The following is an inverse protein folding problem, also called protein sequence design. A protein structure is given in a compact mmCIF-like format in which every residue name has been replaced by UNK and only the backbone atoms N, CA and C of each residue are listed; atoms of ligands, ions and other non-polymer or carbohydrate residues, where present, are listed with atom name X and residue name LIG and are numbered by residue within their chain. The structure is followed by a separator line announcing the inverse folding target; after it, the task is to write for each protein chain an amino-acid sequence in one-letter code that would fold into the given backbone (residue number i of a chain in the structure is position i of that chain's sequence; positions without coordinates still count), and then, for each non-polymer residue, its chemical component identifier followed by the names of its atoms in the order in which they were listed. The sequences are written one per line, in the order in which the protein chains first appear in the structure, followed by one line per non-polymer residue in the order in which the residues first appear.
data_IF_852941219580
#
_entry.id   IF_852941219580
#
_cell.length_a   1.000
_cell.length_b   1.000
_cell.length_c   1.000
_cell.angle_alpha   90.00
_cell.angle_beta   90.00
_cell.angle_gamma   90.00
#
_symmetry.space_group_name_H-M   'P 1'
#
loop_
_entity.id
_entity.type
_entity.pdbx_description
1 polymer ?
#
# COMPACT_ATOMS: atom_id res chain seq x y z
N UNK A 1 -9.31 -9.63 -4.48
CA UNK A 1 -9.30 -8.78 -3.36
C UNK A 1 -9.59 -7.17 -3.39
N UNK A 2 -9.55 -6.67 -4.13
CA UNK A 2 -10.07 -5.33 -4.13
C UNK A 2 -11.65 -5.33 -4.06
N UNK A 3 -12.40 -6.23 -4.49
CA UNK A 3 -13.95 -6.32 -4.78
C UNK A 3 -14.42 -6.67 -3.69
N UNK A 4 -14.00 -7.85 -2.99
CA UNK A 4 -14.30 -7.64 -1.33
C UNK A 4 -13.85 -6.99 -0.59
N UNK A 5 -13.17 -5.98 -0.73
CA UNK A 5 -12.66 -4.66 0.37
C UNK A 5 -14.23 -4.26 0.22
N UNK A 6 -13.78 -3.79 -1.16
CA UNK A 6 -14.89 -2.50 -1.26
C UNK A 6 -16.60 -3.14 -1.01
N UNK A 7 -17.13 -4.50 -1.01
CA UNK A 7 -18.23 -4.86 -0.46
C UNK A 7 -18.43 -4.74 0.99
N UNK A 8 -17.08 -5.10 1.37
CA UNK A 8 -17.03 -5.51 3.10
C UNK A 8 -16.90 -3.66 3.55
N UNK A 9 -16.17 -2.68 2.74
CA UNK A 9 -16.71 -1.43 3.72
C UNK A 9 -17.90 -0.71 3.25
N UNK A 10 -18.76 -1.00 2.13
CA UNK A 10 -20.00 -0.83 2.11
C UNK A 10 -21.02 -1.45 2.98
N UNK A 11 -20.63 -2.58 3.07
CA UNK A 11 -21.44 -3.36 4.07
C UNK A 11 -21.13 -2.54 5.90
N UNK A 12 -19.83 -2.20 5.94
CA UNK A 12 -19.89 -1.67 7.16
C UNK A 12 -19.56 0.17 7.55
N UNK A 13 -20.31 0.61 6.34
CA UNK A 13 -21.02 2.07 6.19
C UNK A 13 -21.91 2.05 7.49
N UNK A 14 -21.85 3.10 8.44
CA UNK A 14 -22.58 3.71 9.12
C UNK A 14 -23.12 2.66 10.41
N UNK A 15 -21.74 1.08 10.74
CA UNK A 15 -22.17 0.77 11.53
C UNK A 15 -21.11 0.62 12.49
N UNK A 16 -21.68 0.93 13.93
CA UNK A 16 -20.51 1.02 15.00
C UNK A 16 -19.40 0.07 15.43
N UNK A 17 -18.97 -0.31 14.01
CA UNK A 17 -17.99 -1.20 14.42
C UNK A 17 -16.78 -0.49 14.62
N UNK A 18 -15.43 -1.62 15.34
CA UNK A 18 -14.49 -0.53 15.71
C UNK A 18 -12.98 -0.80 14.66
N UNK A 19 -13.81 -1.30 13.16
CA UNK A 19 -12.85 -1.44 11.98
C UNK A 19 -12.54 0.02 11.81
N UNK A 20 -11.55 1.00 11.51
CA UNK A 20 -11.23 1.79 11.00
C UNK A 20 -11.22 2.26 9.55
N UNK A 21 -10.27 0.83 9.06
CA UNK A 21 -9.99 0.99 7.37
C UNK A 21 -10.00 -1.04 7.34
N UNK A 22 -10.44 -1.15 6.37
CA UNK A 22 -10.39 -1.81 5.01
C UNK A 22 -9.16 -1.96 3.94
N UNK A 23 -8.25 -2.61 3.89
CA UNK A 23 -7.21 -2.68 2.69
C UNK A 23 -7.39 -3.80 2.34
N UNK A 24 -7.15 -4.03 1.01
CA UNK A 24 -6.93 -5.32 0.33
C UNK A 24 -5.49 -5.39 0.40
N UNK A 25 -5.24 -6.98 0.01
CA UNK A 25 -3.60 -6.91 0.38
C UNK A 25 -3.47 -8.12 -1.05
N UNK A 26 -2.93 -7.77 -1.74
CA UNK A 26 -2.23 -8.53 -3.19
C UNK A 26 -1.15 -9.53 -2.99
N UNK A 27 -0.51 -9.05 -2.20
CA UNK A 27 0.68 -10.19 -1.85
C UNK A 27 1.42 -10.40 -0.23
N UNK A 28 1.41 -11.33 0.13
CA UNK A 28 2.29 -11.48 1.33
C UNK A 28 3.64 -12.01 0.68
N UNK A 29 4.63 -11.50 1.32
CA UNK A 29 6.24 -11.96 1.15
C UNK A 29 7.16 -12.04 2.50
N UNK A 30 8.02 -12.61 2.44
CA UNK A 30 9.01 -11.88 3.00
C UNK A 30 9.26 -10.31 3.43
N UNK A 31 10.04 -9.84 4.62
CA UNK A 31 9.97 -8.53 4.43
C UNK A 31 11.70 -8.32 4.15
N UNK A 32 12.30 -8.61 3.26
CA UNK A 32 13.05 -8.72 2.38
C UNK A 32 12.91 -7.67 0.86
N UNK A 33 14.08 -6.97 1.11
CA UNK A 33 13.86 -5.84 -0.15
C UNK A 33 13.65 -6.66 -1.37
N UNK A 34 14.44 -7.11 -1.61
CA UNK A 34 14.60 -7.85 -2.87
C UNK A 34 13.15 -8.48 -3.36
N UNK A 35 13.02 -9.56 -2.12
CA UNK A 35 11.16 -9.95 -2.45
C UNK A 35 10.47 -8.98 -2.53
N UNK A 36 9.94 -8.13 -2.20
CA UNK A 36 9.69 -6.98 -2.24
C UNK A 36 9.46 -5.83 -3.31
N UNK A 37 10.71 -5.97 -3.99
CA UNK A 37 11.21 -5.53 -5.44
C UNK A 37 10.24 -6.35 -6.38
N UNK A 38 10.53 -7.20 -6.46
CA UNK A 38 10.30 -8.22 -7.24
C UNK A 38 8.48 -8.62 -7.94
N UNK A 39 7.69 -8.39 -6.31
CA UNK A 39 6.60 -8.19 -6.40
C UNK A 39 5.79 -7.04 -6.90
N UNK A 40 6.41 -6.01 -6.47
CA UNK A 40 6.33 -4.81 -6.65
C UNK A 40 6.17 -4.34 -8.20
N UNK A 41 7.15 -4.72 -9.58
CA UNK A 41 7.96 -4.95 -10.67
C UNK A 41 6.39 -5.30 -11.27
N UNK A 42 6.04 -6.37 -10.64
CA UNK A 42 4.70 -7.32 -11.42
C UNK A 42 3.30 -6.39 -11.24
N UNK A 43 3.03 -5.43 -10.32
CA UNK A 43 2.29 -4.81 -9.77
C UNK A 43 2.07 -3.87 -10.84
N UNK A 44 3.42 -2.96 -10.48
CA UNK A 44 3.29 -1.31 -11.35
C UNK A 44 2.99 -1.36 -12.56
N UNK A 45 2.84 -2.21 -13.36
CA UNK A 45 2.75 -2.21 -14.67
C UNK A 45 0.87 -1.84 -15.04
N UNK A 46 0.23 -1.96 -14.19
CA UNK A 46 -1.34 -1.71 -13.74
C UNK A 46 -1.10 -0.74 -13.57
N UNK A 47 -0.20 0.45 -13.34
CA UNK A 47 -0.25 1.73 -12.97
C UNK A 47 0.07 2.45 -14.62
N UNK A 48 -0.86 3.29 -14.77
CA UNK A 48 -0.75 3.65 -16.66
C UNK A 48 0.57 4.78 -16.45
N UNK A 49 1.12 5.33 -17.56
CA UNK A 49 2.39 5.80 -17.62
C UNK A 49 2.76 7.28 -16.99
N UNK A 50 0.96 8.05 -17.58
CA UNK A 50 0.78 8.98 -17.12
C UNK A 50 0.16 9.43 -15.74
N UNK A 51 0.01 8.02 -14.91
CA UNK A 51 -0.79 8.37 -13.89
C UNK A 51 0.67 8.49 -12.80
N UNK A 52 0.51 9.26 -11.52
CA UNK A 52 1.43 9.21 -10.37
C UNK A 52 1.11 8.15 -9.27
N UNK A 53 2.46 8.22 -8.64
CA UNK A 53 2.29 7.27 -7.24
C UNK A 53 2.59 7.95 -6.26
N UNK A 54 2.59 7.37 -4.93
CA UNK A 54 3.25 7.15 -3.71
C UNK A 54 3.51 6.01 -3.11
N UNK A 55 4.88 5.83 -2.27
CA UNK A 55 4.80 4.72 -1.59
C UNK A 55 4.82 4.87 -0.42
N UNK A 56 4.06 4.10 0.50
CA UNK A 56 3.64 4.08 1.73
C UNK A 56 4.11 2.94 2.35
N UNK A 57 5.14 2.88 3.34
CA UNK A 57 5.95 2.02 4.09
C UNK A 57 5.89 1.71 5.30
N UNK A 58 5.19 1.58 5.78
CA UNK A 58 4.59 0.61 7.40
C UNK A 58 5.42 0.01 8.32
N UNK A 59 6.44 -0.13 8.95
CA UNK A 59 7.43 -0.52 9.71
C UNK A 59 8.76 -0.52 8.85
N UNK A 60 9.45 -1.59 8.72
CA UNK A 60 10.90 -1.99 8.42
C UNK A 60 11.39 -3.09 7.67
N UNK A 61 11.39 -3.14 6.27
CA UNK A 61 12.19 -3.66 5.42
C UNK A 61 13.67 -4.31 5.77
N UNK A 62 14.28 -5.77 5.54
CA UNK A 62 15.23 -6.19 5.84
C UNK A 62 16.10 -6.50 4.53
N UNK A 63 17.59 -5.89 4.26
CA UNK A 63 18.44 -6.12 3.57
C UNK A 63 19.52 -7.43 3.74
N UNK A 64 20.08 -8.22 2.97
CA UNK A 64 21.08 -8.85 3.39
C UNK A 64 22.59 -8.28 2.83
N UNK A 65 23.51 -8.34 3.90
CA UNK A 65 24.38 -7.32 3.92
C UNK A 65 25.49 -8.05 3.37
N UNK A 66 26.99 -7.90 2.65
CA UNK A 66 27.99 -8.85 2.23
C UNK A 66 28.21 -9.69 2.65
N UNK A 67 27.87 -10.22 3.88
CA UNK A 67 28.00 -11.48 4.92
C UNK A 67 27.03 -12.18 5.23
N UNK A 68 25.97 -11.89 4.63
CA UNK A 68 25.11 -12.85 4.63
C UNK A 68 23.86 -12.63 5.73
N UNK A 69 24.45 -11.46 6.60
CA UNK A 69 23.49 -10.99 7.81
C UNK A 69 22.47 -10.10 7.09
N UNK A 70 21.28 -10.28 8.39
CA UNK A 70 20.10 -9.64 8.31
C UNK A 70 20.21 -8.08 8.87
N UNK A 71 20.07 -7.35 7.97
CA UNK A 71 20.13 -5.86 8.63
C UNK A 71 18.98 -5.49 8.22
N UNK A 72 18.29 -4.42 9.32
CA UNK A 72 17.00 -3.54 8.96
C UNK A 72 17.42 -2.10 8.22
N UNK A 73 16.33 -1.87 7.56
CA UNK A 73 16.74 -0.74 6.58
C UNK A 73 15.96 0.46 7.04
N UNK A 74 16.18 1.75 6.88
CA UNK A 74 16.10 2.92 7.25
C UNK A 74 14.98 2.83 6.21
N UNK A 75 13.21 3.63 6.90
CA UNK A 75 12.36 3.47 5.38
C UNK A 75 12.66 4.29 4.26
N UNK A 76 13.39 5.41 4.41
CA UNK A 76 13.63 5.86 3.60
C UNK A 76 14.62 5.82 2.89
N UNK A 77 15.30 4.73 3.11
CA UNK A 77 16.39 3.97 2.02
C UNK A 77 15.64 2.90 1.00
N UNK A 78 15.00 2.37 1.93
CA UNK A 78 13.97 0.79 1.34
C UNK A 78 12.85 1.63 0.52
N UNK A 79 12.34 2.83 0.45
CA UNK A 79 11.37 3.53 -0.19
C UNK A 79 12.10 4.34 -1.75
N UNK A 80 13.30 4.49 -1.59
CA UNK A 80 14.42 5.13 -2.22
C UNK A 80 14.65 3.69 -3.30
N UNK A 81 15.37 2.86 -2.78
CA UNK A 81 15.57 2.00 -3.37
C UNK A 81 14.09 1.55 -4.32
N UNK A 82 13.00 0.93 -3.92
CA UNK A 82 11.91 0.97 -4.47
C UNK A 82 11.63 1.21 -5.62
N UNK A 83 11.31 2.94 -5.30
CA UNK A 83 11.32 3.64 -6.23
C UNK A 83 11.92 3.53 -7.74
N UNK A 84 13.28 3.03 -7.67
CA UNK A 84 14.19 3.02 -8.66
C UNK A 84 13.49 2.02 -9.87
N UNK A 85 12.53 1.13 -9.69
CA UNK A 85 12.37 0.29 -10.67
C UNK A 85 10.69 0.79 -11.00
N UNK A 86 10.76 2.24 -10.81
CA UNK A 86 8.57 2.43 -10.76
C UNK A 86 8.98 3.53 -11.63
N UNK A 87 9.16 3.40 -13.50
CA UNK A 87 8.77 4.21 -14.13
C UNK A 87 7.67 4.97 -14.35
N UNK A 88 7.49 5.89 -13.33
CA UNK A 88 6.07 6.81 -13.18
C UNK A 88 6.19 7.92 -12.44
N UNK A 89 5.58 9.14 -12.54
CA UNK A 89 5.74 10.52 -12.08
C UNK A 89 5.38 10.02 -10.71
N UNK A 90 6.45 10.45 -9.83
CA UNK A 90 6.24 10.81 -8.22
C UNK A 90 5.32 11.55 -7.80
N UNK A 91 4.40 11.52 -7.01
CA UNK A 91 3.29 12.52 -5.98
C UNK A 91 3.07 12.20 -4.90
N UNK A 92 3.87 13.00 -3.91
CA UNK A 92 3.22 12.81 -2.86
C UNK A 92 2.21 13.16 -1.75
N UNK A 93 1.54 13.99 -2.50
CA UNK A 93 0.08 14.75 -2.04
C UNK A 93 -0.84 14.08 -2.64
N UNK A 94 -1.00 14.40 -3.57
CA UNK A 94 -2.16 13.44 -4.68
C UNK A 94 -1.93 12.90 -5.61
N UNK A 95 -1.42 11.53 -4.98
CA UNK A 95 -1.28 10.39 -6.10
C UNK A 95 -2.53 9.78 -6.48
N UNK A 96 -1.93 8.76 -7.63
CA UNK A 96 -3.19 8.31 -8.80
C UNK A 96 -3.23 7.34 -7.84
N UNK A 97 -1.94 6.85 -7.72
CA UNK A 97 -1.85 5.31 -6.82
C UNK A 97 -1.08 5.46 -5.68
N UNK A 98 -1.00 3.64 -4.99
CA UNK A 98 -0.56 3.97 -3.69
C UNK A 98 0.58 2.42 -3.65
N UNK A 99 1.56 2.70 -3.67
CA UNK A 99 2.14 1.39 -3.55
C UNK A 99 1.72 1.17 -2.06
N UNK A 100 1.53 0.28 -1.90
CA UNK A 100 1.30 -0.21 0.00
C UNK A 100 1.89 -0.73 0.58
N UNK A 101 3.05 -0.69 1.26
CA UNK A 101 3.75 -1.71 1.83
C UNK A 101 3.69 -1.98 3.54
N UNK A 102 2.81 -2.92 4.21
CA UNK A 102 2.85 -3.34 5.55
C UNK A 102 3.76 -4.14 6.37
N UNK A 103 4.54 -4.43 7.39
CA UNK A 103 5.35 -5.13 7.72
C UNK A 103 4.64 -5.35 8.85
N UNK A 104 4.62 -6.65 9.14
CA UNK A 104 3.37 -6.83 9.85
C UNK A 104 4.39 -8.37 10.72
N UNK A 105 4.62 -8.30 11.84
CA UNK A 105 4.57 -8.96 13.24
C UNK A 105 3.81 -10.24 13.35
N UNK A 106 4.49 -11.86 13.13
CA UNK A 106 2.96 -13.00 13.16
C UNK A 106 3.58 -13.47 14.10
N UNK A 107 3.00 -15.20 14.15
CA UNK A 107 3.50 -15.54 15.65
C UNK A 107 4.77 -16.62 15.41
N UNK A 108 4.84 -16.36 16.51
CA UNK A 108 6.89 -16.66 16.72
C UNK A 108 7.74 -15.92 16.03
N UNK A 109 7.55 -14.63 16.35
CA UNK A 109 8.74 -13.53 15.69
C UNK A 109 8.95 -13.70 14.42
N UNK A 110 8.07 -14.23 13.75
CA UNK A 110 8.29 -14.15 12.05
C UNK A 110 7.40 -12.48 11.96
N UNK A 111 8.36 -12.75 10.63
CA UNK A 111 7.82 -10.74 10.47
C UNK A 111 7.45 -11.08 8.60
N UNK A 112 6.12 -10.59 8.22
CA UNK A 112 5.71 -10.38 6.47
C UNK A 112 5.87 -9.32 6.07
N UNK A 113 5.57 -8.98 5.08
CA UNK A 113 5.32 -7.92 4.52
C UNK A 113 4.08 -8.01 3.59
N UNK A 114 3.11 -7.27 3.81
CA UNK A 114 1.58 -7.31 2.81
C UNK A 114 2.16 -5.81 2.09
N UNK A 115 1.89 -6.12 0.79
CA UNK A 115 2.24 -5.51 -0.28
C UNK A 115 0.65 -5.42 -1.58
N UNK A 116 0.56 -3.96 -1.30
CA UNK A 116 -1.09 -3.69 -2.29
C UNK A 116 -0.60 -2.36 -3.25
N UNK A 117 -1.21 -2.85 -4.41
CA UNK A 117 -1.75 -1.48 -4.96
C UNK A 117 -2.94 -0.89 -4.87
N UNK A 118 -3.10 0.61 -4.50
CA UNK A 118 -4.22 1.20 -4.36
C UNK A 118 -4.39 1.86 -4.92
N UNK A 119 -5.98 2.03 -5.01
CA UNK A 119 -6.49 3.30 -5.35
C UNK A 119 -6.47 4.45 -4.53
N UNK A 120 -6.46 5.92 -4.01
CA UNK A 120 -6.66 6.67 -2.77
C UNK A 120 -7.60 6.64 -1.72
N UNK A 121 -8.92 6.21 -2.36
CA UNK A 121 -10.11 5.69 -1.84
C UNK A 121 -9.85 4.84 -0.85
N UNK A 122 -9.15 3.68 -1.01
CA UNK A 122 -9.10 2.36 -0.75
C UNK A 122 -8.30 2.43 0.57
N UNK A 123 -7.73 3.64 0.98
CA UNK A 123 -6.81 3.85 2.33
C UNK A 123 -7.51 4.93 3.37
N UNK A 124 -8.95 5.52 2.75
CA UNK A 124 -9.67 6.43 3.96
C UNK A 124 -9.82 5.70 4.96
N UNK A 125 -10.35 6.17 5.70
CA UNK A 125 -10.90 5.75 6.98
C UNK A 125 -12.65 5.26 6.39
N UNK A 126 -13.20 4.45 7.51
CA UNK A 126 -14.46 4.18 6.71
C UNK A 126 -15.44 5.21 7.47
N UNK A 127 -15.05 5.79 8.26
CA UNK A 127 -15.69 7.18 9.12
C UNK A 127 -15.94 8.24 7.88
N UNK A 128 -14.54 8.35 7.20
CA UNK A 128 -14.74 9.55 6.03
C UNK A 128 -15.31 9.34 5.00
N UNK A 129 -15.90 8.09 4.44
CA UNK A 129 -15.96 7.60 3.37
C UNK A 129 -17.44 8.55 3.15
N UNK A 130 -18.30 8.90 4.37
CA UNK A 130 -19.37 10.04 3.83
C UNK A 130 -19.23 10.96 3.32
N UNK A 131 -18.33 11.69 3.61
CA UNK A 131 -17.49 13.17 3.22
C UNK A 131 -17.11 12.93 2.14
N UNK A 132 -16.20 11.90 1.34
CA UNK A 132 -15.83 11.93 -0.02
C UNK A 132 -16.63 11.73 -0.98
N UNK A 133 -17.85 11.30 -0.80
CA UNK A 133 -18.81 10.73 -2.02
C UNK A 133 -19.77 12.22 -2.16
N UNK A 134 -19.66 13.19 -1.35
CA UNK A 134 -20.37 14.35 -1.49
C UNK A 134 -19.97 15.15 -2.10
N UNK A 135 -18.35 15.38 -1.80
CA UNK A 135 -17.99 16.20 -2.53
C UNK A 135 -17.50 15.86 -3.97
N UNK A 136 -17.68 14.48 -4.41
CA UNK A 136 -17.64 14.15 -5.88
C UNK A 136 -18.49 14.05 -6.78
N UNK A 137 -19.67 14.53 -6.22
CA UNK A 137 -21.43 14.57 -6.48
C UNK A 137 -21.54 16.16 -6.95
N UNK A 138 -20.95 17.30 -6.45
CA UNK A 138 -20.94 18.42 -6.83
C UNK A 138 -20.38 18.51 -8.44
N UNK A 139 -19.87 17.99 -9.04
CA UNK A 139 -18.94 18.41 -10.36
C UNK A 139 -19.69 17.48 -11.79
N UNK A 140 -21.00 17.54 -11.70
CA UNK A 140 -21.56 17.18 -12.87
C UNK A 140 -23.11 17.97 -12.94
N UNK A 141 -23.22 19.14 -13.36
CA UNK A 141 -24.44 20.04 -13.46
C UNK A 141 -24.05 20.75 -14.68
#
# INVERSE_FOLDING_TARGET
PHQVADKLRESLKGGGTPIIRVIPVDYVVNPYLDEVIEVIKNMVVKIPQNESFRITLQGHLMSIDSEGRKVIMHSIDSIREIAKYIERPVNLEKPDWIVFIKVVKVLRGKRVAAVSLLKPRELINLRDFTQAEELGGETSE
#
